data_IF_326518514255
#
_entry.id   IF_326518514255
#
_cell.length_a   1.000
_cell.length_b   1.000
_cell.length_c   1.000
_cell.angle_alpha   90.00
_cell.angle_beta   90.00
_cell.angle_gamma   90.00
#
_symmetry.space_group_name_H-M   'P 1'
#
loop_
_entity.id
_entity.type
_entity.pdbx_description
1 polymer ?
#
# COMPACT_ATOMS: atom_id res chain seq x y z
N UNK A 1 3.83 -22.87 13.80
CA UNK A 1 4.92 -22.09 12.46
C UNK A 1 3.83 -20.56 11.72
N UNK A 2 4.02 -19.88 11.45
CA UNK A 2 3.14 -19.01 10.93
C UNK A 2 3.35 -19.93 9.32
N UNK A 3 1.95 -19.66 8.54
CA UNK A 3 2.21 -20.14 7.42
C UNK A 3 2.18 -19.44 6.27
N UNK A 4 1.54 -17.49 6.71
CA UNK A 4 1.89 -16.70 5.66
C UNK A 4 0.92 -15.40 6.42
N UNK A 5 0.57 -14.67 5.91
CA UNK A 5 -0.36 -13.09 5.92
C UNK A 5 -2.06 -14.05 5.93
N UNK A 6 -2.40 -13.93 6.91
CA UNK A 6 -4.17 -14.38 6.73
C UNK A 6 -4.88 -13.07 6.14
N UNK A 7 -4.84 -12.04 6.78
CA UNK A 7 -5.43 -11.02 6.27
C UNK A 7 -5.10 -9.58 7.04
N UNK A 8 -5.40 -7.95 6.73
CA UNK A 8 -4.55 -7.28 7.10
C UNK A 8 -6.28 -6.23 7.44
N UNK A 9 -6.41 -5.85 8.99
CA UNK A 9 -7.63 -4.53 9.32
C UNK A 9 -7.59 -3.48 9.29
N UNK A 10 -8.15 -2.79 8.28
CA UNK A 10 -7.73 -0.88 8.48
C UNK A 10 -8.99 -0.63 9.85
N UNK A 11 -8.75 0.43 10.25
CA UNK A 11 -9.91 1.14 10.80
C UNK A 11 -9.86 2.66 10.35
N UNK A 12 -11.01 2.79 9.89
CA UNK A 12 -11.44 3.53 8.80
C UNK A 12 -12.46 4.89 9.62
N UNK A 13 -12.69 5.99 8.96
CA UNK A 13 -13.59 6.99 9.73
C UNK A 13 -14.93 7.00 9.55
N UNK A 14 -14.80 6.53 7.69
CA UNK A 14 -15.67 6.44 7.10
C UNK A 14 -16.48 5.53 6.29
N UNK A 15 -16.86 4.27 6.52
CA UNK A 15 -17.30 3.47 6.02
C UNK A 15 -17.09 3.57 4.21
N UNK A 16 -18.44 4.32 3.51
CA UNK A 16 -18.71 4.19 2.90
C UNK A 16 -18.13 4.80 1.14
N UNK A 17 -17.16 5.70 2.11
CA UNK A 17 -15.98 6.45 1.27
C UNK A 17 -14.89 6.11 1.87
N UNK A 18 -14.39 5.09 2.38
CA UNK A 18 -13.51 4.10 2.42
C UNK A 18 -13.29 2.89 1.06
N UNK A 19 -14.92 2.47 1.16
CA UNK A 19 -15.21 1.24 0.60
C UNK A 19 -14.81 1.99 -1.12
N UNK A 20 -15.59 3.32 -1.27
CA UNK A 20 -15.13 3.72 -3.30
C UNK A 20 -13.81 4.30 -2.97
N UNK A 21 -13.01 4.73 -1.85
CA UNK A 21 -11.78 4.25 -2.32
C UNK A 21 -10.90 2.94 -2.50
N UNK A 22 -11.60 2.02 -1.86
CA UNK A 22 -10.48 0.63 -2.48
C UNK A 22 -10.92 0.07 -3.00
N UNK A 23 -12.73 0.05 -3.58
CA UNK A 23 -12.89 -0.30 -4.84
C UNK A 23 -12.92 0.60 -5.66
N UNK A 24 -13.18 1.79 -5.81
CA UNK A 24 -12.97 2.46 -7.34
C UNK A 24 -11.91 2.98 -7.63
N UNK A 25 -10.98 3.74 -6.89
CA UNK A 25 -9.43 3.85 -7.00
C UNK A 25 -8.59 3.03 -7.44
N UNK A 26 -8.11 2.29 -6.17
CA UNK A 26 -7.44 1.23 -5.94
C UNK A 26 -7.70 -0.24 -7.31
N UNK A 27 -8.82 -0.75 -7.01
CA UNK A 27 -9.34 -1.78 -8.19
C UNK A 27 -9.65 -2.87 -7.06
N UNK A 28 -9.50 -3.10 -5.64
CA UNK A 28 -10.30 -4.13 -5.03
C UNK A 28 -11.66 -4.49 -5.23
N UNK A 29 -11.36 -5.59 -5.06
CA UNK A 29 -12.73 -6.63 -5.31
C UNK A 29 -13.58 -6.90 -4.04
N UNK A 30 -14.72 -6.17 -4.16
CA UNK A 30 -15.65 -6.07 -2.46
C UNK A 30 -15.83 -7.24 -2.23
N UNK A 31 -16.36 -8.15 -1.53
CA UNK A 31 -16.46 -9.31 -1.27
C UNK A 31 -18.18 -9.40 -0.34
N UNK A 32 -18.02 -8.29 0.71
CA UNK A 32 -18.76 -8.09 1.25
C UNK A 32 -18.71 -6.82 2.24
N UNK A 33 -19.89 -6.10 2.79
CA UNK A 33 -20.22 -5.13 3.04
C UNK A 33 -21.17 -4.81 4.28
N UNK A 34 -21.34 -3.78 5.04
CA UNK A 34 -22.36 -3.79 5.64
C UNK A 34 -22.04 -2.20 6.08
N UNK A 35 -22.68 -2.10 7.34
CA UNK A 35 -22.88 -0.28 7.68
C UNK A 35 -21.56 0.29 8.13
N UNK A 36 -20.99 -0.89 8.38
CA UNK A 36 -19.37 -0.52 9.74
C UNK A 36 -18.59 -1.43 8.76
N UNK A 37 -18.51 -2.01 8.14
CA UNK A 37 -17.33 -2.85 7.76
C UNK A 37 -17.51 -3.31 6.16
N UNK A 38 -16.37 -3.54 5.74
CA UNK A 38 -16.45 -4.53 4.17
C UNK A 38 -14.82 -5.47 3.93
N UNK A 39 -15.29 -6.36 3.61
CA UNK A 39 -14.30 -6.94 2.85
C UNK A 39 -13.55 -7.10 1.18
N UNK A 40 -12.42 -7.08 1.38
CA UNK A 40 -11.88 -7.46 -0.06
C UNK A 40 -10.98 -8.21 -0.73
N UNK A 41 -11.10 -8.75 -1.84
CA UNK A 41 -10.20 -9.44 -2.03
C UNK A 41 -8.90 -8.34 -2.91
N UNK A 42 -7.86 -7.86 -1.93
CA UNK A 42 -6.98 -6.91 -2.69
C UNK A 42 -5.74 -7.19 -2.93
N UNK A 43 -5.26 -7.59 -4.43
CA UNK A 43 -3.81 -8.24 -5.20
C UNK A 43 -3.98 -9.82 -4.32
N UNK A 44 -4.92 -10.30 -3.84
CA UNK A 44 -4.75 -11.86 -3.00
C UNK A 44 -4.92 -11.73 -2.11
N UNK A 45 -4.93 -10.46 -1.33
CA UNK A 45 -5.17 -10.38 0.48
C UNK A 45 -6.20 -10.13 0.55
N UNK A 46 -7.00 -10.71 1.78
CA UNK A 46 -8.07 -10.56 2.66
C UNK A 46 -7.82 -9.16 3.23
N UNK A 47 -8.06 -7.74 2.41
CA UNK A 47 -8.54 -6.47 3.15
C UNK A 47 -10.00 -6.12 3.95
N UNK A 48 -9.51 -6.07 5.36
CA UNK A 48 -10.93 -6.01 6.00
C UNK A 48 -10.89 -4.38 6.48
N UNK A 49 -12.03 -3.92 6.19
CA UNK A 49 -11.98 -2.09 7.09
C UNK A 49 -13.40 -2.45 7.92
N UNK A 50 -12.86 -1.79 8.87
CA UNK A 50 -13.55 -1.32 10.18
C UNK A 50 -14.24 0.16 10.83
N UNK A 51 -15.35 0.67 10.85
CA UNK A 51 -15.54 2.05 10.86
C UNK A 51 -15.33 2.21 12.20
N UNK A 52 -14.46 3.11 12.43
CA UNK A 52 -14.40 3.56 14.32
C UNK A 52 -13.95 5.49 14.02
N UNK A 53 -15.32 5.58 14.21
CA UNK A 53 -15.49 7.31 14.53
C UNK A 53 -15.14 7.84 15.99
N UNK A 54 -14.60 9.18 15.80
CA UNK A 54 -14.35 9.96 16.91
C UNK A 54 -12.84 9.25 17.44
N UNK A 55 -12.03 8.75 17.23
CA UNK A 55 -10.71 8.42 17.53
C UNK A 55 -9.70 9.15 17.07
N UNK A 56 -8.42 9.28 17.56
CA UNK A 56 -7.70 9.97 17.24
C UNK A 56 -6.84 9.18 16.05
N UNK A 57 -6.09 9.78 15.21
CA UNK A 57 -5.70 9.06 14.16
C UNK A 57 -4.08 10.05 13.56
N UNK A 58 -3.38 10.89 14.43
CA UNK A 58 -2.53 11.54 14.14
C UNK A 58 -1.16 10.45 14.13
N UNK A 59 -1.36 9.00 14.67
CA UNK A 59 -0.15 8.96 15.42
C UNK A 59 0.94 8.07 13.99
N UNK A 60 0.28 7.49 13.16
CA UNK A 60 0.70 6.88 12.00
C UNK A 60 1.50 8.08 11.00
N UNK A 61 0.79 9.62 11.56
CA UNK A 61 1.50 10.01 10.32
C UNK A 61 3.01 10.24 9.61
N UNK A 62 3.78 10.16 10.93
CA UNK A 62 5.14 10.34 10.55
C UNK A 62 6.17 9.28 11.10
N UNK A 63 5.12 8.12 11.00
CA UNK A 63 5.96 6.26 10.45
C UNK A 63 5.96 5.77 9.12
N UNK A 64 7.20 5.68 9.00
CA UNK A 64 7.22 4.88 7.83
C UNK A 64 6.69 3.72 7.59
N UNK A 65 5.65 3.29 8.44
CA UNK A 65 5.25 2.09 8.51
C UNK A 65 4.38 1.75 6.86
N UNK A 66 4.54 0.92 6.09
CA UNK A 66 3.35 1.01 4.95
C UNK A 66 3.45 -0.50 4.59
N UNK A 67 2.26 -0.69 3.66
CA UNK A 67 1.97 -1.72 2.66
C UNK A 67 2.34 -1.77 1.66
N UNK A 68 3.35 -2.42 0.71
CA UNK A 68 3.63 -2.11 -0.41
C UNK A 68 2.98 -3.18 -1.60
N UNK A 69 2.29 -2.66 -2.50
CA UNK A 69 1.63 -3.78 -3.60
C UNK A 69 2.19 -3.82 -4.77
N UNK A 70 2.40 -5.08 -5.42
CA UNK A 70 3.19 -5.16 -6.66
C UNK A 70 2.22 -4.53 -7.91
N UNK A 71 3.24 -3.66 -8.95
CA UNK A 71 2.40 -3.30 -10.31
C UNK A 71 3.70 -3.48 -11.17
N UNK A 72 3.17 -3.91 -12.88
CA UNK A 72 4.42 -4.00 -13.51
C UNK A 72 4.85 -2.67 -13.44
N UNK A 73 6.06 -2.36 -14.23
CA UNK A 73 6.95 -1.25 -14.83
C UNK A 73 5.93 -0.31 -15.84
N UNK A 74 5.45 -1.23 -17.00
CA UNK A 74 4.40 -0.89 -17.92
C UNK A 74 3.72 0.38 -17.18
N UNK A 75 3.09 -0.14 -16.05
CA UNK A 75 2.13 0.37 -15.49
C UNK A 75 1.89 1.68 -14.76
N UNK A 76 3.13 2.27 -14.61
CA UNK A 76 3.91 2.95 -13.73
C UNK A 76 3.08 4.27 -13.65
N UNK A 77 3.05 4.85 -14.98
CA UNK A 77 2.92 6.11 -15.31
C UNK A 77 1.54 6.00 -15.71
N UNK A 78 0.73 5.48 -15.84
CA UNK A 78 -0.82 5.24 -15.66
C UNK A 78 -1.23 5.44 -13.80
N UNK A 79 -0.61 4.13 -13.28
CA UNK A 79 -1.31 4.40 -12.34
C UNK A 79 -0.93 5.53 -11.17
N UNK A 80 0.64 6.48 -11.41
CA UNK A 80 0.19 8.08 -11.22
C UNK A 80 -0.15 8.90 -11.40
N UNK A 81 -0.73 8.85 -12.83
CA UNK A 81 -1.49 9.59 -13.69
C UNK A 81 -2.98 9.36 -12.77
N UNK A 82 -3.48 8.15 -12.88
CA UNK A 82 -4.93 7.80 -12.27
C UNK A 82 -5.17 8.60 -10.91
N UNK A 83 -4.37 7.82 -9.73
CA UNK A 83 -3.85 8.25 -8.82
C UNK A 83 -3.99 9.86 -8.56
N UNK A 84 -3.38 10.80 -9.15
CA UNK A 84 -3.21 12.20 -9.49
C UNK A 84 -4.79 12.49 -9.69
N UNK A 85 -5.18 12.16 -10.64
CA UNK A 85 -6.52 12.42 -11.37
C UNK A 85 -7.88 12.38 -10.55
N UNK A 86 -7.87 11.34 -9.46
CA UNK A 86 -8.64 11.30 -8.31
C UNK A 86 -8.40 12.13 -7.70
N UNK A 87 -7.06 12.55 -7.50
CA UNK A 87 -6.72 13.25 -6.15
C UNK A 87 -6.57 12.66 -5.11
N UNK A 88 -5.99 11.73 -4.93
CA UNK A 88 -5.18 10.72 -3.95
C UNK A 88 -4.27 11.54 -3.42
N UNK A 89 -3.70 11.61 -1.78
CA UNK A 89 -2.80 12.11 -1.29
C UNK A 89 -1.76 11.35 -1.77
N UNK A 90 -0.67 12.18 -2.55
CA UNK A 90 0.88 11.30 -3.04
C UNK A 90 1.94 12.03 -2.23
N UNK A 91 2.61 10.86 -1.50
CA UNK A 91 3.45 11.31 -0.63
C UNK A 91 4.29 11.61 -1.62
N UNK A 92 6.04 12.49 -0.95
CA UNK A 92 7.09 12.42 -1.62
C UNK A 92 7.87 11.42 -1.46
N UNK A 93 8.46 10.87 -2.77
CA UNK A 93 9.19 9.32 -2.21
C UNK A 93 10.40 10.00 -1.82
N UNK A 94 11.23 9.00 -1.39
CA UNK A 94 12.77 8.66 -1.19
C UNK A 94 13.73 9.08 -2.33
N UNK A 95 14.82 9.98 -1.77
CA UNK A 95 16.07 9.37 -3.11
C UNK A 95 16.42 8.10 -3.49
N UNK A 96 15.95 7.10 -4.57
CA UNK A 96 16.50 5.84 -5.46
C UNK A 96 17.26 5.58 -6.37
N UNK A 97 18.14 4.82 -5.98
CA UNK A 97 18.95 4.42 -7.36
C UNK A 97 18.31 3.59 -8.46
N UNK A 98 18.49 3.55 -9.61
CA UNK A 98 17.52 3.02 -10.72
C UNK A 98 17.43 1.90 -10.34
N UNK A 99 18.19 1.00 -9.93
CA UNK A 99 18.46 -0.55 -8.73
C UNK A 99 17.25 -0.69 -8.12
N UNK A 100 16.77 0.21 -7.42
CA UNK A 100 15.26 0.40 -6.72
C UNK A 100 14.40 0.42 -6.56
N UNK A 101 14.20 0.20 -8.07
CA UNK A 101 13.05 0.32 -9.23
C UNK A 101 12.34 1.18 -8.65
N UNK A 102 11.00 1.27 -8.78
CA UNK A 102 9.97 2.96 -9.00
C UNK A 102 8.91 2.30 -7.93
N UNK A 103 8.59 4.16 -7.22
CA UNK A 103 7.66 3.97 -6.35
C UNK A 103 6.74 4.65 -6.40
N UNK A 104 5.06 4.46 -5.73
CA UNK A 104 4.32 5.19 -5.83
C UNK A 104 3.98 5.42 -4.36
N UNK A 105 4.49 6.35 -3.62
CA UNK A 105 3.85 6.33 -2.07
C UNK A 105 2.53 7.44 -1.94
N UNK A 106 1.60 6.82 -1.28
CA UNK A 106 0.39 7.36 -1.28
C UNK A 106 -0.39 7.18 0.41
N UNK A 107 -1.64 7.77 0.71
CA UNK A 107 -2.41 7.36 1.50
C UNK A 107 -3.53 7.32 1.05
N UNK A 108 -4.34 6.46 1.96
CA UNK A 108 -6.26 6.66 2.23
C UNK A 108 -6.37 7.73 2.82
N UNK A 109 -7.79 7.42 3.14
CA UNK A 109 -8.19 9.01 3.32
C UNK A 109 -8.34 8.69 5.01
N UNK A 110 -7.68 8.17 5.63
CA UNK A 110 -7.18 8.11 7.08
C UNK A 110 -5.71 7.86 6.74
N UNK A 111 -4.93 8.11 6.47
CA UNK A 111 -3.59 8.35 6.73
C UNK A 111 -2.77 7.31 6.34
N UNK A 112 -3.57 6.07 6.46
CA UNK A 112 -3.07 4.72 6.16
C UNK A 112 -1.83 4.73 5.10
N UNK A 113 -0.56 4.59 5.04
CA UNK A 113 0.16 4.46 4.12
C UNK A 113 0.75 3.34 2.80
N UNK A 114 0.46 3.34 1.83
CA UNK A 114 0.29 2.40 0.93
C UNK A 114 1.42 2.75 -0.09
N UNK A 115 2.28 1.36 -0.72
CA UNK A 115 3.02 1.76 -1.85
C UNK A 115 2.82 0.59 -3.18
N UNK A 116 3.08 1.32 -4.24
CA UNK A 116 2.62 0.63 -5.50
C UNK A 116 4.42 0.58 -5.97
N UNK A 117 4.99 -0.60 -6.17
CA UNK A 117 6.57 -0.94 -6.17
C UNK A 117 6.52 -1.70 -7.53
N UNK A 118 7.17 -1.53 -8.53
CA UNK A 118 7.62 -2.11 -9.79
C UNK A 118 8.89 -3.14 -9.51
N UNK A 119 9.09 -3.10 -8.50
CA UNK A 119 10.46 -4.20 -8.39
C UNK A 119 10.09 -5.68 -7.03
N UNK A 120 10.89 -6.35 -7.30
CA UNK A 120 10.86 -7.52 -6.43
C UNK A 120 12.15 -7.79 -5.47
N UNK A 121 11.60 -8.42 -4.22
CA UNK A 121 12.66 -9.37 -3.34
C UNK A 121 14.30 -9.06 -4.21
N UNK A 122 13.71 -10.24 -4.91
CA UNK A 122 14.99 -10.65 -5.89
C UNK A 122 15.87 -9.52 -6.48
N UNK A 123 15.33 -8.47 -6.82
CA UNK A 123 16.00 -7.53 -7.99
C UNK A 123 16.60 -6.55 -6.53
N UNK A 124 15.94 -6.29 -5.57
CA UNK A 124 16.50 -5.53 -4.64
C UNK A 124 17.96 -6.21 -3.62
N UNK A 125 17.47 -7.55 -3.12
CA UNK A 125 18.79 -8.25 -3.10
C UNK A 125 19.93 -8.16 -3.85
N UNK A 126 19.92 -8.52 -5.22
CA UNK A 126 20.81 -8.51 -6.22
C UNK A 126 21.23 -7.15 -6.18
N UNK A 127 20.84 -6.01 -5.96
CA UNK A 127 21.19 -4.58 -6.30
C UNK A 127 21.87 -4.45 -4.64
N UNK A 128 21.45 -4.62 -3.75
CA UNK A 128 22.17 -5.14 -2.14
C UNK A 128 23.42 -5.17 -1.55
N UNK A 129 23.49 -6.35 -2.37
CA UNK A 129 24.83 -7.23 -2.51
C UNK A 129 25.88 -6.66 -3.39
N UNK A 130 26.20 -5.77 -4.52
CA UNK A 130 26.38 -5.21 -4.85
C UNK A 130 27.03 -3.84 -4.50
N UNK A 131 26.20 -2.83 -4.00
CA UNK A 131 26.20 -1.84 -3.75
C UNK A 131 26.14 -1.46 -1.91
N UNK A 132 25.56 -2.77 -1.07
CA UNK A 132 25.90 -2.05 0.32
C UNK A 132 26.49 -3.25 0.95
N UNK A 133 27.62 -3.61 0.48
CA UNK A 133 29.04 -4.84 1.35
C UNK A 133 28.54 -5.12 2.69
N UNK A 134 28.34 -3.67 3.29
CA UNK A 134 28.39 -3.78 4.95
C UNK A 134 27.20 -4.13 5.30
N UNK A 135 26.23 -4.68 4.38
CA UNK A 135 24.90 -5.70 5.02
C UNK A 135 25.24 -6.88 4.98
N UNK A 136 25.03 -7.77 6.09
CA UNK A 136 25.01 -9.28 6.19
C UNK A 136 23.74 -10.48 5.45
N UNK A 137 24.24 -10.81 4.61
CA UNK A 137 23.30 -11.68 3.60
C UNK A 137 23.24 -13.28 4.13
N UNK A 138 21.79 -13.47 4.28
CA UNK A 138 21.83 -15.16 4.81
C UNK A 138 20.88 -16.19 4.02
N UNK A 139 21.52 -15.75 2.47
CA UNK A 139 20.84 -16.10 1.69
C UNK A 139 21.81 -16.73 0.58
#
# INVERSE_FOLDING_TARGET
>A
MIKGINHITYSVSNIAKSIEFYRDILGADILVESETSAYFNFGGIWLALNEEKNIPRSEIKYSYTHIAFTISDNDFEDWYIWLKENEVNILEGRDRDIRDKKSIYFTDLDGHKLELHTGSLEDRLNYYKEAKPHMNFYI
#
